data_IF_281782577003
#
_entry.id   IF_281782577003
#
_cell.length_a   1.000
_cell.length_b   1.000
_cell.length_c   1.000
_cell.angle_alpha   90.00
_cell.angle_beta   90.00
_cell.angle_gamma   90.00
#
_symmetry.space_group_name_H-M   'P 1'
#
loop_
_entity.id
_entity.type
_entity.pdbx_description
1 polymer ?
#
# COMPACT_ATOMS: atom_id res chain seq x y z
N UNK A 1 12.19 11.85 -5.31
CA UNK A 1 11.38 11.56 -6.24
C UNK A 1 11.58 10.03 -6.35
N UNK A 2 11.35 9.33 -6.35
CA UNK A 2 11.27 7.58 -6.88
C UNK A 2 10.66 7.24 -8.29
N UNK A 3 10.44 7.08 -9.60
CA UNK A 3 10.31 5.55 -10.13
C UNK A 3 9.16 4.52 -9.27
N UNK A 4 7.98 4.83 -9.47
CA UNK A 4 7.29 3.87 -9.24
C UNK A 4 7.10 2.56 -10.12
N UNK A 5 7.74 1.63 -9.85
CA UNK A 5 8.01 0.36 -10.73
C UNK A 5 7.09 -0.43 -9.82
N UNK A 6 6.39 -1.19 -11.21
CA UNK A 6 5.60 -2.46 -10.91
C UNK A 6 5.98 -3.47 -11.43
N UNK A 7 5.34 -4.69 -10.61
CA UNK A 7 5.24 -5.85 -11.00
C UNK A 7 3.98 -6.54 -11.24
N UNK A 8 3.72 -6.76 -12.22
CA UNK A 8 2.57 -7.32 -12.81
C UNK A 8 3.35 -8.86 -13.17
N UNK A 9 2.69 -10.36 -12.62
CA UNK A 9 2.88 -11.30 -13.01
C UNK A 9 4.14 -11.72 -14.11
N UNK A 10 4.15 -10.67 -15.18
CA UNK A 10 5.02 -10.81 -16.09
C UNK A 10 5.81 -9.12 -16.96
N UNK A 11 5.17 -8.10 -16.05
CA UNK A 11 5.75 -6.83 -16.88
C UNK A 11 6.23 -5.95 -15.49
N UNK A 12 7.43 -5.23 -15.85
CA UNK A 12 7.89 -4.51 -14.85
C UNK A 12 7.22 -3.13 -15.68
N UNK A 13 5.84 -2.45 -15.29
CA UNK A 13 5.66 -0.78 -15.84
C UNK A 13 6.28 0.05 -14.59
N UNK A 14 7.47 0.63 -14.98
CA UNK A 14 7.59 1.68 -14.25
C UNK A 14 7.13 2.87 -14.76
N UNK A 15 6.10 3.65 -13.75
CA UNK A 15 5.92 4.96 -13.97
C UNK A 15 6.72 5.99 -13.44
N UNK A 16 6.88 6.91 -14.41
CA UNK A 16 8.19 7.68 -14.27
C UNK A 16 7.53 8.93 -13.57
N UNK A 17 8.65 10.00 -13.04
CA UNK A 17 8.24 11.19 -11.98
C UNK A 17 7.54 11.95 -13.41
N UNK A 18 7.92 12.47 -14.53
CA UNK A 18 6.86 12.76 -15.24
C UNK A 18 5.50 12.59 -15.57
N UNK A 19 5.72 10.90 -15.99
CA UNK A 19 4.19 10.45 -15.82
C UNK A 19 3.17 10.91 -14.76
N UNK A 20 3.99 10.55 -13.46
CA UNK A 20 3.41 11.32 -12.16
C UNK A 20 2.93 12.51 -11.85
N UNK A 21 3.54 13.37 -12.88
CA UNK A 21 3.64 14.22 -12.38
C UNK A 21 2.22 15.55 -13.13
N UNK A 22 2.55 14.30 -14.68
CA UNK A 22 1.57 14.43 -15.27
C UNK A 22 -0.09 13.92 -15.40
N UNK A 23 -0.15 12.83 -14.17
CA UNK A 23 -1.48 12.42 -14.00
C UNK A 23 -1.95 13.33 -12.75
N UNK A 24 -0.97 14.01 -12.04
CA UNK A 24 -1.69 14.57 -10.47
C UNK A 24 -1.84 16.00 -11.19
N UNK A 25 -1.35 16.58 -12.26
CA UNK A 25 -2.03 17.75 -12.72
C UNK A 25 -3.23 17.78 -13.85
N UNK A 26 -3.15 16.64 -14.55
CA UNK A 26 -4.49 16.21 -15.32
C UNK A 26 -6.02 16.11 -14.07
N UNK A 27 -5.10 15.35 -13.24
CA UNK A 27 -6.42 14.56 -12.18
C UNK A 27 -7.18 16.06 -11.74
N UNK A 28 -6.33 17.16 -10.80
CA UNK A 28 -7.18 17.88 -10.25
C UNK A 28 -7.41 19.38 -11.74
N UNK A 29 -6.51 19.08 -12.68
CA UNK A 29 -7.60 20.48 -13.81
C UNK A 29 -8.81 20.01 -14.09
N UNK A 30 -9.30 18.52 -13.97
CA UNK A 30 -10.19 18.18 -14.22
C UNK A 30 -11.67 17.76 -13.67
N UNK A 31 -11.09 17.21 -12.45
CA UNK A 31 -11.96 17.38 -11.34
C UNK A 31 -12.80 16.10 -11.62
N UNK A 32 -11.72 14.82 -11.91
CA UNK A 32 -12.68 13.56 -12.18
C UNK A 32 -12.72 13.14 -10.70
N UNK A 33 -12.68 12.97 -9.35
CA UNK A 33 -13.11 12.80 -8.40
C UNK A 33 -14.60 12.25 -8.23
N UNK A 34 -14.27 10.59 -8.08
CA UNK A 34 -15.92 10.44 -7.70
C UNK A 34 -15.99 10.34 -6.42
N UNK A 35 -15.24 10.31 -5.70
CA UNK A 35 -15.17 9.62 -3.99
C UNK A 35 -15.45 8.36 -3.56
N UNK A 36 -15.24 7.67 -4.57
CA UNK A 36 -15.47 6.35 -4.74
C UNK A 36 -13.83 5.85 -4.68
N UNK A 37 -13.10 5.55 -3.90
CA UNK A 37 -11.94 4.88 -3.57
C UNK A 37 -11.31 3.90 -4.30
N UNK A 38 -12.28 3.06 -4.64
CA UNK A 38 -11.76 1.95 -5.55
C UNK A 38 -11.87 2.64 -7.28
N UNK A 39 -12.89 2.78 -7.65
CA UNK A 39 -13.08 3.52 -8.96
C UNK A 39 -12.12 4.72 -9.40
N UNK A 40 -11.98 5.78 -8.37
CA UNK A 40 -11.34 6.86 -8.30
C UNK A 40 -9.59 6.26 -8.47
N UNK A 41 -8.61 4.99 -7.79
CA UNK A 41 -7.73 4.70 -8.69
C UNK A 41 -7.67 3.44 -9.27
N UNK A 42 -8.83 3.31 -10.17
CA UNK A 42 -8.62 2.39 -11.26
C UNK A 42 -8.59 3.71 -12.00
N UNK A 43 -9.23 4.84 -12.15
CA UNK A 43 -9.45 5.60 -13.16
C UNK A 43 -7.76 6.48 -13.18
N UNK A 44 -7.10 6.70 -12.31
CA UNK A 44 -5.21 6.89 -12.23
C UNK A 44 -4.69 6.31 -12.70
N UNK A 45 -5.33 5.03 -12.41
CA UNK A 45 -3.77 4.19 -13.08
C UNK A 45 -4.59 3.99 -14.72
N UNK A 46 -5.50 3.94 -14.79
CA UNK A 46 -5.77 3.94 -16.75
C UNK A 46 -5.23 5.15 -17.57
N UNK A 47 -5.07 6.15 -16.37
CA UNK A 47 -5.05 7.44 -17.14
C UNK A 47 -3.78 7.39 -17.26
N UNK A 48 -2.75 7.07 -15.66
CA UNK A 48 -0.87 6.42 -16.11
C UNK A 48 -0.78 5.82 -16.59
N UNK A 49 -1.47 4.90 -17.37
CA UNK A 49 -0.49 3.83 -18.35
C UNK A 49 -0.84 4.47 -19.51
N UNK A 50 -2.40 5.29 -20.30
CA UNK A 50 -2.12 6.22 -21.54
C UNK A 50 -0.93 7.03 -21.82
N UNK A 51 -0.66 7.66 -20.42
CA UNK A 51 0.67 8.98 -20.32
C UNK A 51 1.41 8.31 -20.72
N UNK A 52 1.72 7.30 -19.67
CA UNK A 52 3.32 6.49 -20.31
C UNK A 52 3.01 5.77 -21.27
N UNK A 53 2.55 4.91 -21.96
CA UNK A 53 2.23 5.10 -23.76
C UNK A 53 2.86 6.13 -24.49
N UNK A 54 2.20 7.04 -23.87
CA UNK A 54 2.52 8.50 -25.09
C UNK A 54 4.69 9.02 -24.58
N UNK A 55 5.13 8.72 -23.52
CA UNK A 55 5.68 8.60 -23.34
C UNK A 55 7.17 7.90 -24.12
N UNK A 56 6.55 6.33 -24.04
CA UNK A 56 7.44 5.47 -24.55
C UNK A 56 7.17 5.08 -26.63
N UNK A 57 5.87 6.24 -26.66
CA UNK A 57 5.95 6.67 -28.46
C UNK A 57 6.61 7.57 -29.09
N UNK A 58 7.13 8.48 -27.98
CA UNK A 58 8.54 9.19 -28.15
C UNK A 58 9.76 8.71 -28.40
N UNK A 59 10.09 7.84 -27.61
CA UNK A 59 11.52 7.25 -27.96
C UNK A 59 11.54 6.00 -28.86
N UNK A 60 11.11 6.07 -29.78
CA UNK A 60 11.11 4.46 -30.41
C UNK A 60 12.21 3.55 -30.74
N UNK A 61 11.95 2.19 -30.36
CA UNK A 61 12.95 1.57 -30.70
C UNK A 61 12.35 0.05 -30.56
N UNK A 62 13.38 -0.78 -30.70
CA UNK A 62 13.03 -2.02 -30.34
C UNK A 62 12.11 -2.56 -29.19
N UNK A 63 12.89 -2.11 -27.89
CA UNK A 63 12.59 -2.68 -26.55
C UNK A 63 11.27 -1.18 -26.41
N UNK A 64 11.43 -0.02 -26.52
CA UNK A 64 9.83 0.54 -26.45
C UNK A 64 8.79 -0.37 -27.15
N UNK A 65 8.79 -0.60 -28.12
CA UNK A 65 7.57 -1.59 -28.80
C UNK A 65 7.29 -2.76 -28.34
N UNK A 66 8.25 -3.33 -27.57
CA UNK A 66 7.71 -4.54 -26.39
C UNK A 66 7.13 -3.65 -25.51
N UNK A 67 7.88 -2.26 -24.66
CA UNK A 67 7.06 -2.21 -23.20
C UNK A 67 5.61 -1.54 -24.13
N UNK A 68 5.60 -0.56 -25.26
CA UNK A 68 4.06 -0.13 -26.02
C UNK A 68 3.21 -1.56 -25.52
N UNK A 69 3.49 -2.84 -26.52
CA UNK A 69 2.45 -3.86 -26.52
C UNK A 69 1.95 -4.42 -25.18
N UNK A 70 3.02 -4.09 -24.26
CA UNK A 70 2.77 -4.39 -22.39
C UNK A 70 1.52 -3.37 -22.00
N UNK A 71 1.92 -2.69 -22.18
CA UNK A 71 1.35 -1.20 -21.55
C UNK A 71 -0.56 -1.67 -21.89
N UNK A 72 -0.13 -1.63 -23.38
CA UNK A 72 -1.55 -1.74 -23.64
C UNK A 72 -2.33 -3.04 -23.37
N UNK A 73 -1.68 -4.08 -22.85
CA UNK A 73 -2.24 -5.07 -22.91
C UNK A 73 -3.02 -5.19 -21.53
N UNK A 74 -2.11 -4.48 -21.09
CA UNK A 74 -2.53 -3.99 -19.24
C UNK A 74 -3.59 -3.15 -19.17
N UNK A 75 -3.23 -2.36 -20.00
CA UNK A 75 -4.50 -0.73 -20.31
C UNK A 75 -6.22 -1.98 -20.20
N UNK A 76 -5.92 -2.63 -21.18
CA UNK A 76 -7.21 -3.23 -22.08
C UNK A 76 -7.94 -4.39 -20.66
N UNK A 77 -7.29 -5.46 -20.36
CA UNK A 77 -7.27 -5.93 -19.29
C UNK A 77 -8.08 -5.53 -17.58
N UNK A 78 -7.15 -4.24 -18.01
CA UNK A 78 -7.46 -3.48 -16.23
C UNK A 78 -8.98 -2.90 -16.54
N UNK A 79 -8.91 -2.28 -17.95
CA UNK A 79 -10.09 -1.53 -18.37
C UNK A 79 -11.73 -2.29 -18.31
N UNK A 80 -11.61 -3.59 -18.51
CA UNK A 80 -12.41 -4.79 -18.70
C UNK A 80 -12.81 -4.58 -16.89
N UNK A 81 -11.50 -5.05 -16.15
CA UNK A 81 -11.99 -5.16 -14.55
C UNK A 81 -12.41 -4.44 -13.97
N UNK A 82 -12.45 -2.89 -15.01
CA UNK A 82 -13.19 -1.58 -13.93
C UNK A 82 -14.58 -1.23 -14.40
N UNK A 83 -14.35 -1.42 -15.87
CA UNK A 83 -16.24 -1.69 -16.08
C UNK A 83 -17.15 -2.62 -15.73
N UNK A 84 -16.66 -4.08 -15.47
CA UNK A 84 -17.31 -4.81 -14.41
C UNK A 84 -17.17 -4.17 -13.20
N UNK A 85 -16.68 -3.55 -12.61
CA UNK A 85 -16.93 -2.48 -11.15
C UNK A 85 -17.69 -2.04 -11.21
N UNK A 86 -17.99 -1.20 -12.27
CA UNK A 86 -19.18 0.10 -12.45
C UNK A 86 -20.40 -0.52 -12.89
N UNK A 87 -20.30 -1.45 -13.57
CA UNK A 87 -21.58 -2.02 -13.88
C UNK A 87 -22.04 -2.68 -12.74
N UNK A 88 -21.57 -3.51 -11.91
CA UNK A 88 -21.85 -3.99 -10.52
C UNK A 88 -22.87 -2.69 -9.94
N UNK A 89 -21.88 -2.10 -9.50
CA UNK A 89 -21.90 -0.76 -9.03
C UNK A 89 -23.78 -0.50 -9.34
N UNK A 90 -23.75 -0.09 -10.22
CA UNK A 90 -24.97 0.87 -11.48
C UNK A 90 -26.26 -0.29 -11.04
N UNK A 91 -26.26 -1.73 -11.22
CA UNK A 91 -26.25 -2.35 -11.17
C UNK A 91 -27.42 -2.83 -9.90
N UNK A 92 -26.49 -3.10 -8.61
CA UNK A 92 -27.04 -2.53 -7.33
C UNK A 92 -28.07 -1.73 -6.95
N UNK A 93 -27.53 -0.32 -7.38
CA UNK A 93 -28.19 0.80 -6.71
C UNK A 93 -29.29 1.01 -8.01
N UNK A 94 -29.19 0.34 -9.01
CA UNK A 94 -30.31 0.45 -10.23
C UNK A 94 -30.14 1.87 -10.76
N UNK A 95 -28.96 2.25 -11.01
CA UNK A 95 -28.79 3.37 -11.57
C UNK A 95 -29.62 3.57 -13.02
N UNK A 96 -30.10 4.92 -12.96
CA UNK A 96 -31.44 4.70 -14.04
C UNK A 96 -30.95 5.26 -15.72
N UNK A 97 -29.62 5.20 -16.18
CA UNK A 97 -28.86 5.36 -17.33
C UNK A 97 -28.32 4.24 -17.06
N UNK A 98 -28.39 2.87 -16.67
CA UNK A 98 -27.59 1.87 -16.37
C UNK A 98 -27.14 1.15 -17.52
N UNK A 99 -28.03 1.00 -18.27
CA UNK A 99 -28.23 0.39 -20.00
C UNK A 99 -27.88 1.10 -20.83
N UNK A 100 -27.31 2.61 -20.48
CA UNK A 100 -26.87 3.42 -21.54
C UNK A 100 -25.29 3.49 -21.55
N UNK A 101 -24.85 3.35 -19.99
CA UNK A 101 -23.66 3.22 -19.38
C UNK A 101 -23.21 2.02 -20.16
N UNK A 102 -23.63 0.85 -19.58
CA UNK A 102 -23.23 -0.20 -20.42
C UNK A 102 -23.00 -0.45 -21.32
N UNK A 103 -23.76 0.19 -22.46
CA UNK A 103 -24.20 -0.04 -24.26
C UNK A 103 -22.53 1.24 -24.28
N UNK A 104 -22.12 2.02 -23.65
CA UNK A 104 -20.89 2.94 -23.96
C UNK A 104 -19.82 1.81 -23.62
N UNK A 105 -19.04 1.28 -22.72
CA UNK A 105 -18.68 -0.02 -22.22
C UNK A 105 -18.69 -1.10 -23.58
N UNK A 106 -19.52 -1.60 -24.15
CA UNK A 106 -19.43 -2.18 -24.86
C UNK A 106 -18.83 -1.80 -26.07
N UNK A 107 -19.70 -0.50 -26.55
CA UNK A 107 -19.15 0.23 -27.89
C UNK A 107 -17.90 0.48 -27.68
N UNK A 108 -17.24 0.44 -26.71
CA UNK A 108 -15.41 0.94 -26.34
C UNK A 108 -14.96 -0.13 -26.47
N UNK A 109 -14.87 -1.26 -25.97
CA UNK A 109 -14.69 -2.72 -26.18
C UNK A 109 -14.62 -3.26 -27.37
N UNK A 110 -15.55 -3.09 -28.31
CA UNK A 110 -16.02 -3.01 -29.90
C UNK A 110 -14.57 -2.73 -30.75
N UNK A 111 -14.74 -1.15 -30.34
CA UNK A 111 -13.92 -0.40 -31.28
C UNK A 111 -12.73 -0.71 -31.10
N UNK A 112 -12.15 -0.88 -29.62
CA UNK A 112 -11.12 -1.31 -29.34
C UNK A 112 -10.14 -2.50 -30.09
N UNK A 113 -10.97 -3.83 -30.37
CA UNK A 113 -10.81 -4.96 -30.41
C UNK A 113 -10.96 -4.62 -32.07
N UNK A 114 -11.44 -3.76 -32.97
CA UNK A 114 -11.03 -3.57 -34.24
C UNK A 114 -10.00 -2.57 -34.46
N UNK A 115 -9.97 -1.56 -33.32
CA UNK A 115 -8.16 -1.53 -33.64
C UNK A 115 -7.03 -2.17 -33.60
N UNK A 116 -7.22 -3.04 -32.63
CA UNK A 116 -6.52 -4.00 -31.80
C UNK A 116 -6.08 -4.88 -33.38
N UNK A 117 -7.32 -5.37 -34.07
CA UNK A 117 -7.74 -6.46 -35.23
C UNK A 117 -6.90 -5.80 -36.61
N UNK A 118 -6.72 -4.67 -36.34
CA UNK A 118 -6.47 -4.26 -37.65
C UNK A 118 -4.98 -4.79 -38.62
N UNK A 119 -5.26 -4.73 -39.85
CA UNK A 119 -3.76 -5.58 -40.65
C UNK A 119 -2.25 -4.97 -40.16
N UNK A 120 -2.51 -3.29 -40.19
CA UNK A 120 -1.24 -2.42 -39.63
C UNK A 120 -0.69 -2.66 -38.38
N UNK A 121 -0.73 -3.66 -37.65
CA UNK A 121 -0.27 -4.01 -36.26
C UNK A 121 1.29 -4.09 -36.34
N UNK A 122 1.55 -3.42 -35.08
CA UNK A 122 2.87 -3.14 -34.87
C UNK A 122 4.01 -1.68 -35.10
N UNK A 123 3.32 -0.96 -35.40
CA UNK A 123 4.46 -0.28 -36.21
C UNK A 123 3.83 1.38 -35.24
N UNK A 124 4.73 2.49 -34.85
CA UNK A 124 4.42 3.06 -33.69
C UNK A 124 3.00 4.43 -34.16
N UNK A 125 3.01 4.33 -35.42
CA UNK A 125 1.89 4.96 -35.95
C UNK A 125 0.11 4.38 -35.50
N UNK A 126 0.13 3.36 -35.18
CA UNK A 126 -0.50 2.10 -34.98
C UNK A 126 -1.17 2.37 -33.12
N UNK A 127 0.53 2.53 -32.57
CA UNK A 127 0.30 2.68 -31.12
C UNK A 127 -0.16 3.61 -31.21
N UNK A 128 0.03 4.65 -31.80
CA UNK A 128 -0.14 6.32 -31.17
C UNK A 128 -1.93 6.73 -31.70
N UNK A 129 -2.06 6.23 -32.79
CA UNK A 129 -3.78 6.11 -33.26
C UNK A 129 -4.69 5.71 -31.96
N UNK A 130 -4.25 4.10 -31.12
CA UNK A 130 -4.73 3.83 -29.79
C UNK A 130 -4.63 4.58 -28.80
N UNK A 131 -3.18 5.00 -28.31
CA UNK A 131 -3.05 5.83 -27.54
C UNK A 131 -4.26 6.84 -27.79
N UNK A 132 -4.15 7.91 -28.38
CA UNK A 132 -5.01 8.74 -28.71
C UNK A 132 -6.90 8.39 -28.58
N UNK A 133 -7.02 7.26 -28.91
CA UNK A 133 -8.12 6.75 -28.64
C UNK A 133 -8.48 6.66 -27.48
N UNK A 134 -7.68 6.14 -26.42
CA UNK A 134 -7.65 5.58 -25.04
C UNK A 134 -8.33 6.95 -24.22
N UNK A 135 -7.15 7.68 -24.89
CA UNK A 135 -7.10 8.85 -24.05
C UNK A 135 -8.07 9.77 -24.07
N UNK A 136 -8.69 10.09 -25.54
CA UNK A 136 -9.94 10.60 -25.64
C UNK A 136 -11.42 10.19 -24.74
N UNK A 137 -11.16 8.80 -25.19
CA UNK A 137 -12.67 7.87 -24.50
C UNK A 137 -12.58 7.84 -23.17
N UNK A 138 -11.72 7.82 -22.35
CA UNK A 138 -11.36 7.51 -20.59
C UNK A 138 -11.75 9.20 -20.38
N UNK A 139 -11.18 10.68 -21.13
CA UNK A 139 -11.62 11.43 -20.58
C UNK A 139 -12.81 11.75 -20.51
N UNK A 140 -13.69 11.39 -21.76
CA UNK A 140 -14.93 11.81 -22.07
C UNK A 140 -15.91 11.16 -21.47
N UNK A 141 -15.57 9.94 -20.71
CA UNK A 141 -16.41 8.67 -20.58
C UNK A 141 -16.38 9.36 -19.04
N UNK A 142 -15.53 9.41 -18.23
CA UNK A 142 -15.06 9.83 -16.84
C UNK A 142 -16.51 11.57 -16.50
N UNK A 143 -16.15 12.45 -17.24
CA UNK A 143 -16.33 14.23 -16.93
C UNK A 143 -17.54 13.61 -17.77
N UNK A 144 -18.60 12.95 -18.53
CA UNK A 144 -20.13 12.76 -18.85
C UNK A 144 -20.69 11.84 -18.11
N UNK A 145 -20.33 10.15 -17.98
CA UNK A 145 -20.99 9.02 -17.92
C UNK A 145 -20.80 9.02 -16.39
N UNK A 146 -19.71 9.24 -15.88
CA UNK A 146 -19.21 8.68 -14.43
C UNK A 146 -19.39 9.50 -13.46
N UNK A 147 -19.16 11.27 -13.52
CA UNK A 147 -19.62 11.95 -12.84
C UNK A 147 -21.34 12.02 -12.50
N UNK A 148 -22.04 11.19 -13.66
CA UNK A 148 -23.71 11.10 -13.43
C UNK A 148 -24.11 10.07 -12.54
N UNK A 149 -23.46 9.10 -12.64
CA UNK A 149 -24.06 8.30 -11.74
C UNK A 149 -23.33 8.13 -10.29
N UNK A 150 -21.98 9.30 -10.31
CA UNK A 150 -21.70 9.93 -9.02
C UNK A 150 -22.64 11.01 -8.44
N UNK A 151 -23.79 11.57 -8.82
CA UNK A 151 -24.13 12.58 -8.33
C UNK A 151 -25.84 11.94 -8.20
N UNK A 152 -25.72 10.65 -8.70
CA UNK A 152 -27.25 9.88 -8.22
C UNK A 152 -26.61 8.98 -7.29
N UNK A 153 -25.20 9.14 -7.21
CA UNK A 153 -25.66 7.77 -5.81
C UNK A 153 -25.17 9.04 -4.35
N UNK A 154 -24.66 10.18 -4.40
CA UNK A 154 -24.41 11.13 -3.56
C UNK A 154 -25.98 11.61 -2.94
N UNK A 155 -26.86 11.92 -4.31
CA UNK A 155 -28.25 12.42 -4.05
C UNK A 155 -29.23 11.50 -3.18
N UNK A 156 -28.97 10.20 -3.20
CA UNK A 156 -29.49 8.89 -2.82
C UNK A 156 -28.44 8.32 -1.62
N UNK A 157 -27.72 9.23 -1.08
CA UNK A 157 -26.56 8.19 0.20
C UNK A 157 -26.62 7.56 0.17
N UNK A 158 -25.87 6.93 -0.93
CA UNK A 158 -25.26 5.66 -1.79
C UNK A 158 -24.07 5.44 -0.92
N UNK A 159 -23.37 4.67 0.10
CA UNK A 159 -21.76 4.89 0.40
C UNK A 159 -21.22 3.02 -0.71
N UNK A 160 -20.98 3.72 -1.95
CA UNK A 160 -20.73 3.08 -2.84
C UNK A 160 -19.15 2.48 -2.21
N UNK A 161 -18.11 2.77 -1.24
CA UNK A 161 -17.29 2.58 -0.51
C UNK A 161 -17.32 1.35 0.13
N UNK A 162 -18.37 1.86 0.88
CA UNK A 162 -18.50 0.38 2.25
C UNK A 162 -19.45 -1.10 0.65
N UNK A 163 -19.89 -0.24 -0.24
CA UNK A 163 -20.53 -1.65 -1.63
C UNK A 163 -19.06 -2.13 -1.29
N UNK A 164 -17.99 -1.55 -1.81
CA UNK A 164 -16.89 -2.29 -2.72
C UNK A 164 -15.89 -2.93 -1.78
N UNK A 165 -16.02 -2.84 -0.14
CA UNK A 165 -15.24 -3.15 1.20
C UNK A 165 -15.73 -4.30 1.38
N UNK A 166 -17.06 -4.49 1.17
CA UNK A 166 -17.98 -5.98 1.34
C UNK A 166 -17.23 -7.15 -0.01
N UNK A 167 -17.48 -6.74 -0.99
CA UNK A 167 -17.11 -7.29 -2.44
C UNK A 167 -15.46 -7.76 -2.12
N UNK A 168 -14.63 -7.07 -1.67
CA UNK A 168 -13.12 -6.99 -1.13
C UNK A 168 -13.15 -8.20 -0.41
N UNK A 169 -14.12 -7.89 0.41
CA UNK A 169 -13.80 -9.25 1.77
C UNK A 169 -14.60 -10.59 1.81
N UNK A 170 -15.47 -10.54 0.41
CA UNK A 170 -15.96 -11.51 -0.05
C UNK A 170 -14.85 -12.06 -1.05
N UNK A 171 -13.95 -11.57 -1.36
CA UNK A 171 -13.02 -12.38 -2.12
C UNK A 171 -12.75 -12.02 -3.68
N UNK A 172 -14.07 -10.97 -3.84
CA UNK A 172 -13.67 -10.67 -5.47
C UNK A 172 -12.49 -9.86 -5.95
N UNK A 173 -12.76 -9.87 -7.09
CA UNK A 173 -11.32 -9.41 -8.17
C UNK A 173 -10.39 -7.93 -8.14
N UNK A 174 -11.94 -7.54 -7.06
CA UNK A 174 -11.60 -5.80 -7.49
C UNK A 174 -10.30 -5.32 -6.30
N UNK A 175 -9.84 -6.20 -5.52
CA UNK A 175 -8.65 -5.40 -4.62
C UNK A 175 -7.42 -4.82 -5.39
N UNK A 176 -7.07 -3.47 -4.86
CA UNK A 176 -6.34 -2.94 -5.59
C UNK A 176 -5.12 -3.11 -5.44
N UNK A 177 -3.96 -3.37 -6.58
CA UNK A 177 -2.21 -3.46 -6.40
C UNK A 177 -1.86 -2.73 -5.74
N UNK A 178 -0.79 -2.83 -4.99
CA UNK A 178 0.26 -2.13 -4.36
C UNK A 178 0.87 -0.99 -5.29
N UNK A 179 0.77 -0.95 -6.72
CA UNK A 179 1.40 0.34 -7.44
C UNK A 179 -0.06 1.16 -7.44
N UNK A 180 -1.34 0.63 -7.44
CA UNK A 180 -2.33 1.15 -7.90
C UNK A 180 -2.80 2.25 -6.27
N UNK A 181 -2.73 1.76 -5.24
CA UNK A 181 -2.61 2.17 -3.86
C UNK A 181 -1.81 3.06 -4.14
N UNK A 182 -0.75 2.81 -4.19
CA UNK A 182 0.27 4.13 -4.28
C UNK A 182 0.22 4.92 -5.17
N UNK A 183 -0.10 5.38 -6.19
CA UNK A 183 -0.77 6.13 -7.22
C UNK A 183 -2.00 6.89 -6.79
N UNK A 184 -2.82 6.01 -6.30
CA UNK A 184 -3.31 7.12 -5.71
C UNK A 184 -3.63 7.86 -4.54
N UNK A 185 -2.59 7.26 -3.36
CA UNK A 185 -2.41 7.98 -2.45
C UNK A 185 -1.43 9.16 -2.91
N UNK A 186 -0.69 9.11 -3.48
CA UNK A 186 -0.18 10.33 -4.51
C UNK A 186 -0.75 11.29 -4.84
N UNK A 187 -1.94 10.92 -5.85
CA UNK A 187 -2.50 11.99 -6.92
C UNK A 187 -3.72 12.71 -5.78
N UNK A 188 -4.50 12.20 -5.19
CA UNK A 188 -5.11 12.14 -3.97
C UNK A 188 -5.13 13.04 -3.04
N UNK A 189 -3.65 13.48 -2.72
CA UNK A 189 -3.31 13.96 -1.63
C UNK A 189 -3.81 13.53 -0.07
N UNK A 190 -4.51 12.33 0.01
CA UNK A 190 -4.78 11.81 0.89
C UNK A 190 -3.70 11.08 1.79
N UNK A 191 -3.14 12.64 2.83
CA UNK A 191 -1.86 12.07 3.42
C UNK A 191 -2.27 11.23 4.23
N UNK A 192 -3.87 10.16 4.77
CA UNK A 192 -3.84 9.22 5.80
C UNK A 192 -4.69 8.33 5.26
N UNK A 193 -4.32 6.80 4.81
CA UNK A 193 -5.35 5.89 4.60
C UNK A 193 -5.77 5.12 6.10
N UNK A 194 -4.79 5.72 6.95
CA UNK A 194 -4.81 5.15 8.23
C UNK A 194 -5.03 6.61 9.34
N UNK A 195 -5.54 6.91 10.06
CA UNK A 195 -5.42 8.43 10.64
C UNK A 195 -4.56 8.21 11.62
N UNK A 196 -3.26 9.45 11.36
CA UNK A 196 -2.43 9.13 12.12
C UNK A 196 -0.87 8.47 11.63
N UNK A 197 -0.91 8.05 10.40
CA UNK A 197 0.32 7.47 9.80
C UNK A 197 0.23 7.63 8.27
N UNK A 198 1.18 8.33 7.36
CA UNK A 198 1.27 9.00 6.70
C UNK A 198 1.25 7.85 5.65
N UNK A 199 0.86 7.81 4.26
CA UNK A 199 0.19 6.52 3.28
C UNK A 199 2.08 6.07 2.91
N UNK A 200 2.68 7.27 2.61
CA UNK A 200 4.23 6.64 2.38
C UNK A 200 4.53 5.41 2.94
N UNK A 201 4.72 5.98 4.85
CA UNK A 201 4.88 4.78 5.92
C UNK A 201 3.99 3.55 5.71
N UNK A 202 2.19 3.34 6.09
CA UNK A 202 1.69 2.30 5.67
C UNK A 202 2.36 1.64 4.31
N UNK A 203 2.59 2.37 3.42
CA UNK A 203 2.91 1.47 2.14
C UNK A 203 4.22 0.84 2.46
N UNK A 204 5.04 1.34 2.92
CA UNK A 204 6.76 0.80 3.12
C UNK A 204 6.46 -0.22 3.71
N UNK A 205 5.75 -0.23 5.60
CA UNK A 205 5.08 -1.13 6.29
C UNK A 205 4.79 -2.36 5.20
N UNK A 206 3.87 -2.49 4.63
CA UNK A 206 3.11 -3.18 4.34
C UNK A 206 4.30 -4.12 3.51
N UNK A 207 5.21 -3.18 2.36
CA UNK A 207 6.36 -3.65 1.71
C UNK A 207 7.17 -4.67 2.87
N UNK A 208 7.63 -4.05 3.79
CA UNK A 208 8.51 -4.72 4.54
C UNK A 208 7.78 -5.86 5.33
N UNK A 209 6.67 -5.93 5.78
CA UNK A 209 6.15 -7.41 6.32
C UNK A 209 5.74 -8.65 5.48
N UNK A 210 5.63 -8.13 3.83
CA UNK A 210 5.68 -9.17 3.08
C UNK A 210 7.20 -9.50 2.97
N UNK A 211 7.96 -8.86 2.24
CA UNK A 211 8.95 -9.35 2.04
C UNK A 211 9.83 -10.13 2.84
N UNK A 212 10.10 -9.88 4.24
CA UNK A 212 10.37 -10.38 5.43
C UNK A 212 9.78 -11.41 6.41
N UNK A 213 8.32 -12.11 5.47
CA UNK A 213 7.38 -13.11 5.88
C UNK A 213 7.07 -13.00 7.27
N UNK A 214 7.31 -11.85 8.44
CA UNK A 214 7.55 -11.71 9.38
C UNK A 214 6.26 -11.89 10.31
N UNK A 215 4.93 -12.89 9.80
CA UNK A 215 3.96 -13.07 10.64
C UNK A 215 4.15 -14.55 11.40
N UNK A 216 4.01 -14.31 12.76
CA UNK A 216 4.25 -14.95 13.76
C UNK A 216 3.16 -16.19 14.06
N UNK A 217 1.84 -15.32 13.30
CA UNK A 217 0.55 -16.26 13.59
C UNK A 217 0.33 -15.78 15.40
N UNK A 218 1.03 -14.96 16.08
CA UNK A 218 0.19 -14.24 17.59
C UNK A 218 -0.09 -12.79 17.28
N UNK A 219 -1.58 -13.02 17.29
CA UNK A 219 -1.88 -11.50 16.88
C UNK A 219 -1.24 -10.56 17.34
N UNK A 220 -1.12 -10.10 18.70
CA UNK A 220 -0.34 -9.62 19.96
C UNK A 220 0.52 -9.34 19.49
N UNK A 221 1.56 -10.10 19.29
CA UNK A 221 2.84 -10.06 18.89
C UNK A 221 3.21 -9.83 17.42
N UNK A 222 2.34 -10.21 16.64
CA UNK A 222 2.08 -9.54 15.44
C UNK A 222 1.58 -8.09 15.04
N UNK A 223 1.02 -7.60 16.21
CA UNK A 223 0.20 -5.95 16.35
C UNK A 223 1.55 -5.09 16.50
N UNK A 224 2.34 -6.05 17.59
CA UNK A 224 3.47 -4.86 18.01
C UNK A 224 4.67 -4.65 17.32
N UNK A 225 4.97 -5.98 16.33
CA UNK A 225 5.90 -5.68 15.46
C UNK A 225 5.47 -4.77 14.23
N UNK A 226 4.12 -4.69 13.66
CA UNK A 226 3.55 -4.12 12.76
C UNK A 226 3.96 -2.71 12.93
N UNK A 227 3.73 -2.37 14.45
CA UNK A 227 4.00 -0.56 15.20
C UNK A 227 5.52 -0.73 15.46
N UNK A 228 6.42 -1.35 15.18
CA UNK A 228 8.09 -1.24 15.65
C UNK A 228 8.24 -1.05 14.24
N UNK A 229 7.79 -2.07 12.88
CA UNK A 229 8.24 -1.64 11.58
C UNK A 229 7.75 -0.72 11.42
N UNK A 230 6.72 0.11 11.45
CA UNK A 230 5.98 1.45 11.57
C UNK A 230 6.94 2.26 11.88
N UNK A 231 7.37 2.29 13.10
CA UNK A 231 8.52 4.00 13.79
C UNK A 231 9.42 3.58 13.72
N UNK A 232 10.38 2.65 12.87
CA UNK A 232 11.55 2.36 12.11
C UNK A 232 11.59 2.82 10.82
N UNK A 233 10.44 2.89 10.16
CA UNK A 233 10.22 3.60 9.12
C UNK A 233 10.13 5.12 9.03
N UNK A 234 9.41 5.97 9.79
CA UNK A 234 9.45 6.90 10.47
C UNK A 234 10.84 7.53 10.45
N UNK A 235 11.44 6.44 11.63
CA UNK A 235 12.84 6.96 11.79
C UNK A 235 13.22 7.08 10.60
N UNK A 236 13.63 6.55 9.25
CA UNK A 236 13.96 6.37 8.20
C UNK A 236 13.54 7.72 7.54
N UNK A 237 12.27 7.78 7.36
CA UNK A 237 11.61 9.22 6.73
C UNK A 237 12.14 10.36 7.50
N UNK A 238 12.39 10.58 8.76
CA UNK A 238 12.89 11.60 9.46
C UNK A 238 14.42 11.96 8.93
N UNK A 239 15.23 10.71 8.09
CA UNK A 239 16.37 10.80 7.64
C UNK A 239 16.45 12.14 6.21
N UNK A 240 15.43 11.75 5.67
CA UNK A 240 15.26 12.67 4.86
C UNK A 240 14.42 14.26 4.42
N UNK A 241 14.72 14.42 5.82
CA UNK A 241 14.32 16.08 5.37
C UNK A 241 15.06 16.48 6.24
N UNK A 242 14.90 18.41 6.10
CA UNK A 242 16.18 19.04 6.58
C UNK A 242 16.68 19.04 7.90
N UNK A 243 17.79 19.40 8.23
CA UNK A 243 18.03 19.63 9.49
C UNK A 243 17.55 19.63 10.57
N UNK A 244 16.66 20.64 10.75
CA UNK A 244 15.94 21.01 11.53
C UNK A 244 14.67 20.00 11.83
N UNK A 245 14.12 20.29 11.01
CA UNK A 245 13.17 18.88 10.90
C UNK A 245 13.24 17.85 11.31
N UNK A 246 14.34 17.12 11.03
CA UNK A 246 15.02 15.80 11.12
C UNK A 246 15.20 15.82 12.89
N UNK A 247 16.22 16.80 13.52
CA UNK A 247 16.25 16.77 14.93
C UNK A 247 14.95 16.67 15.28
N UNK A 248 14.22 17.92 15.42
CA UNK A 248 12.52 17.66 16.42
C UNK A 248 12.12 16.81 15.70
N UNK A 249 11.67 15.69 14.46
CA UNK A 249 11.33 14.25 14.12
C UNK A 249 11.80 13.21 14.80
N UNK A 250 13.35 13.28 14.84
CA UNK A 250 14.27 11.97 15.94
C UNK A 250 13.69 12.43 17.51
N UNK A 251 14.41 13.63 17.78
CA UNK A 251 13.81 13.91 19.02
C UNK A 251 12.63 13.60 19.81
N UNK A 252 11.87 13.57 18.87
CA UNK A 252 10.12 13.14 19.36
C UNK A 252 9.98 11.36 19.07
N UNK A 253 10.72 11.10 18.10
CA UNK A 253 10.38 9.43 17.67
C UNK A 253 11.14 8.88 18.66
N UNK A 254 12.65 9.04 18.82
CA UNK A 254 13.35 8.23 19.42
C UNK A 254 12.87 7.89 20.93
N UNK A 255 12.30 8.14 21.96
CA UNK A 255 11.92 8.57 23.19
C UNK A 255 10.52 7.10 22.91
N UNK A 256 10.14 7.23 22.41
CA UNK A 256 9.12 6.53 21.96
C UNK A 256 9.07 4.98 21.67
N UNK A 257 10.20 4.98 20.29
CA UNK A 257 10.51 4.21 19.83
C UNK A 257 11.30 2.49 20.99
N UNK A 258 11.77 3.73 21.90
CA UNK A 258 12.89 3.45 22.98
C UNK A 258 11.46 2.04 23.89
N UNK A 259 10.84 3.33 24.56
CA UNK A 259 9.38 2.76 25.28
C UNK A 259 8.79 1.70 24.94
N UNK A 260 8.88 1.53 23.35
CA UNK A 260 7.47 0.45 22.82
C UNK A 260 8.23 -0.61 22.64
N UNK A 261 9.73 -0.54 22.26
CA UNK A 261 10.76 -1.69 22.33
C UNK A 261 10.55 -2.55 23.55
N UNK A 262 10.85 -2.04 24.63
CA UNK A 262 10.60 -2.05 26.01
C UNK A 262 9.44 -3.12 26.24
N UNK A 263 8.59 -2.19 26.28
CA UNK A 263 7.29 -2.72 26.25
C UNK A 263 6.96 -4.32 25.31
N UNK A 264 7.14 -3.56 24.46
CA UNK A 264 7.23 -5.34 23.05
C UNK A 264 8.22 -6.77 23.89
N UNK A 265 9.48 -6.42 24.55
CA UNK A 265 10.18 -7.28 24.63
C UNK A 265 9.38 -7.97 26.17
N UNK A 266 9.23 -6.95 27.40
CA UNK A 266 8.63 -7.41 28.62
C UNK A 266 7.21 -8.60 28.25
N UNK A 267 6.40 -8.06 26.69
CA UNK A 267 5.25 -9.20 26.33
C UNK A 267 5.53 -10.30 26.33
N UNK A 268 6.81 -10.19 25.55
CA UNK A 268 7.03 -11.55 24.71
C UNK A 268 7.82 -12.62 25.56
N UNK A 269 8.56 -11.56 26.53
CA UNK A 269 9.25 -12.58 27.76
C UNK A 269 8.23 -13.30 28.80
N UNK A 270 7.44 -12.12 29.02
CA UNK A 270 6.02 -13.08 29.96
C UNK A 270 5.51 -14.02 28.82
N UNK A 271 5.17 -14.07 27.34
CA UNK A 271 4.67 -15.34 26.88
C UNK A 271 5.81 -16.26 26.74
N UNK A 272 7.24 -16.55 26.62
CA UNK A 272 8.34 -17.18 26.74
C UNK A 272 8.36 -17.93 28.00
N UNK A 273 8.24 -17.21 29.26
CA UNK A 273 7.91 -17.78 30.57
C UNK A 273 6.89 -18.87 30.85
N UNK A 274 5.64 -18.13 30.32
CA UNK A 274 4.17 -19.07 30.25
C UNK A 274 4.35 -19.94 29.43
N UNK A 275 4.91 -20.25 28.31
CA UNK A 275 5.04 -21.42 27.44
C UNK A 275 6.37 -22.05 27.69
N UNK A 276 7.00 -21.70 28.93
CA UNK A 276 8.17 -22.79 29.07
C UNK A 276 8.98 -22.62 27.71
N UNK A 277 9.61 -21.47 27.19
CA UNK A 277 10.45 -21.80 25.77
C UNK A 277 11.81 -21.67 26.65
N UNK A 278 12.20 -23.22 25.70
CA UNK A 278 13.48 -23.75 26.14
C UNK A 278 14.90 -22.97 26.34
N UNK A 279 14.76 -21.55 25.39
CA UNK A 279 16.13 -21.27 25.18
C UNK A 279 16.00 -19.62 25.70
N UNK A 280 14.90 -19.83 26.39
CA UNK A 280 14.06 -18.45 26.67
C UNK A 280 15.54 -16.88 27.23
N UNK A 281 16.38 -17.67 28.02
CA UNK A 281 17.10 -16.55 29.07
C UNK A 281 18.21 -16.43 28.01
N UNK A 282 18.56 -17.14 26.61
CA UNK A 282 19.26 -16.84 25.83
C UNK A 282 18.71 -15.80 25.16
N UNK A 283 17.81 -15.74 24.51
CA UNK A 283 16.53 -14.63 24.12
C UNK A 283 16.46 -13.44 24.96
N UNK A 284 15.72 -13.71 26.27
CA UNK A 284 15.98 -12.48 26.85
C UNK A 284 17.45 -11.65 27.33
N UNK A 285 18.40 -12.42 26.93
CA UNK A 285 19.54 -11.81 27.10
C UNK A 285 20.10 -10.96 25.26
N UNK A 286 19.41 -10.97 24.36
CA UNK A 286 19.67 -10.38 23.47
C UNK A 286 19.12 -9.25 23.49
N UNK A 287 17.80 -9.15 24.26
CA UNK A 287 16.74 -8.19 24.61
C UNK A 287 17.29 -7.18 25.16
N UNK A 288 18.10 -7.95 26.55
CA UNK A 288 19.05 -6.74 27.46
C UNK A 288 20.56 -6.29 26.23
N UNK A 289 20.82 -6.93 25.95
CA UNK A 289 21.73 -6.28 24.97
C UNK A 289 21.83 -5.16 23.84
N UNK A 290 20.30 -5.50 23.51
CA UNK A 290 20.30 -4.34 22.24
C UNK A 290 18.87 -3.43 23.23
N UNK A 291 19.00 -3.16 24.07
CA UNK A 291 18.86 -1.98 24.85
C UNK A 291 19.94 -0.96 25.65
N UNK A 292 20.67 -1.50 25.95
CA UNK A 292 21.90 -1.68 26.38
C UNK A 292 22.85 -1.05 25.64
N UNK A 293 22.87 -1.38 24.18
CA UNK A 293 23.52 -0.73 22.84
C UNK A 293 22.07 0.53 22.30
N UNK A 294 21.21 0.97 22.29
CA UNK A 294 20.77 1.90 22.16
C UNK A 294 20.44 2.72 22.51
N UNK A 295 20.85 2.05 24.19
CA UNK A 295 21.08 3.55 24.92
C UNK A 295 22.96 4.14 25.30
N UNK A 296 23.89 3.51 25.20
CA UNK A 296 24.64 3.69 24.80
C UNK A 296 25.17 4.59 23.72
N UNK A 297 24.30 4.99 22.81
CA UNK A 297 23.99 5.49 21.58
C UNK A 297 24.17 7.17 22.61
N UNK A 298 24.88 7.71 22.56
CA UNK A 298 24.65 8.94 23.09
C UNK A 298 23.44 9.94 21.50
N UNK A 299 22.38 10.30 22.68
CA UNK A 299 21.04 10.05 21.69
C UNK A 299 21.39 11.87 20.91
N UNK A 300 21.95 12.73 22.04
CA UNK A 300 22.06 13.73 21.66
C UNK A 300 23.36 13.94 20.61
N UNK A 301 24.39 13.41 20.26
CA UNK A 301 25.32 13.45 19.31
C UNK A 301 24.52 12.50 18.20
N UNK A 302 24.10 11.73 18.57
CA UNK A 302 23.46 10.76 17.14
C UNK A 302 22.73 11.39 16.35
N UNK A 303 21.36 12.82 17.01
CA UNK A 303 20.86 13.11 16.27
C UNK A 303 20.82 14.61 15.88
N UNK A 304 22.52 15.10 16.31
CA UNK A 304 22.96 16.26 15.89
C UNK A 304 23.84 16.46 13.92
N UNK A 305 24.02 15.29 14.02
CA UNK A 305 24.62 14.80 12.97
C UNK A 305 23.99 13.79 11.96
N UNK A 306 23.80 14.05 10.36
CA UNK A 306 23.01 13.30 9.37
C UNK A 306 23.57 12.19 9.85
N UNK A 307 24.71 12.06 9.38
CA UNK A 307 26.03 10.60 9.95
C UNK A 307 25.49 9.82 11.15
N UNK A 308 25.74 10.53 12.37
CA UNK A 308 25.20 9.67 13.79
C UNK A 308 23.94 9.35 13.31
N UNK A 309 22.54 10.03 12.97
CA UNK A 309 20.98 9.78 12.78
C UNK A 309 21.30 8.14 12.17
N UNK A 310 21.75 8.50 10.71
CA UNK A 310 21.65 7.37 9.83
C UNK A 310 22.25 6.38 10.46
N UNK A 311 23.07 6.17 11.26
CA UNK A 311 24.31 4.72 11.78
C UNK A 311 23.24 4.10 12.88
N UNK A 312 22.40 5.09 13.67
CA UNK A 312 21.29 5.03 14.98
C UNK A 312 20.10 4.13 14.11
N UNK A 313 19.82 4.90 13.25
CA UNK A 313 18.33 4.14 12.16
C UNK A 313 18.50 2.95 11.60
N UNK A 314 19.85 3.03 11.13
CA UNK A 314 20.10 1.90 10.45
C UNK A 314 20.24 0.54 11.54
N UNK A 315 21.38 0.98 12.54
CA UNK A 315 21.48 -0.39 13.48
C UNK A 315 20.09 -1.12 14.19
N UNK A 316 18.96 0.15 14.65
CA UNK A 316 17.88 -0.14 14.84
C UNK A 316 17.00 -0.80 13.84
N UNK A 317 17.26 -0.90 12.74
CA UNK A 317 16.65 -1.49 11.84
C UNK A 317 16.57 -2.68 11.76
N UNK A 318 18.05 -2.98 11.14
CA UNK A 318 18.93 -4.40 10.92
C UNK A 318 18.81 -5.15 12.44
N UNK A 319 19.16 -4.72 13.42
CA UNK A 319 18.66 -5.32 14.70
C UNK A 319 17.28 -5.90 15.17
N UNK A 320 15.97 -4.98 14.48
CA UNK A 320 15.15 -5.15 14.69
C UNK A 320 14.24 -6.23 13.82
N UNK A 321 14.89 -6.11 13.18
CA UNK A 321 14.26 -7.22 11.85
C UNK A 321 15.25 -8.47 11.65
N UNK A 322 16.02 -8.66 11.82
CA UNK A 322 16.71 -9.96 12.14
C UNK A 322 16.41 -10.32 13.31
N UNK A 323 16.18 -10.14 14.36
CA UNK A 323 15.46 -10.39 15.31
C UNK A 323 14.39 -11.44 15.01
N UNK A 324 13.30 -10.34 14.97
CA UNK A 324 12.00 -11.07 14.70
C UNK A 324 12.23 -12.47 13.27
N UNK A 325 12.86 -11.80 12.20
CA UNK A 325 13.12 -13.05 11.53
C UNK A 325 13.59 -14.14 11.78
N UNK A 326 14.66 -13.95 12.75
CA UNK A 326 15.03 -15.16 13.05
C UNK A 326 14.37 -15.48 14.27
N UNK A 327 14.91 -15.17 15.26
CA UNK A 327 15.10 -15.50 16.92
C UNK A 327 13.32 -15.38 16.99
N UNK A 328 12.52 -14.25 17.12
CA UNK A 328 11.03 -14.30 17.14
C UNK A 328 10.15 -15.61 16.51
N UNK A 329 10.96 -15.84 15.19
CA UNK A 329 10.14 -16.87 14.53
C UNK A 329 10.66 -18.48 14.97
N UNK A 330 11.53 -18.33 15.68
CA UNK A 330 11.85 -19.88 16.58
C UNK A 330 10.72 -19.81 17.66
N UNK A 331 10.80 -18.87 18.54
CA UNK A 331 9.20 -18.59 19.75
C UNK A 331 8.33 -19.27 18.93
N UNK A 332 8.15 -18.08 17.91
CA UNK A 332 6.58 -18.50 16.77
C UNK A 332 6.10 -19.87 16.53
N UNK A 333 7.35 -20.71 16.00
CA UNK A 333 6.74 -22.17 15.71
C UNK A 333 6.49 -22.62 17.70
N UNK A 334 6.99 -22.46 19.02
CA UNK A 334 6.38 -22.97 19.91
C UNK A 334 5.12 -22.73 20.12
N UNK A 335 4.57 -20.88 19.53
CA UNK A 335 3.28 -20.19 20.44
C UNK A 335 2.20 -21.25 19.18
N UNK A 336 2.63 -21.77 17.99
CA UNK A 336 1.68 -22.12 16.89
C UNK A 336 1.58 -23.65 18.06
N UNK A 337 2.62 -24.42 18.34
CA UNK A 337 2.27 -26.21 18.66
C UNK A 337 1.44 -26.10 20.09
N UNK A 338 1.60 -24.80 20.98
CA UNK A 338 0.47 -24.37 22.00
C UNK A 338 -0.14 -23.64 21.85
N UNK A 339 -0.98 -23.40 20.63
CA UNK A 339 -1.74 -21.91 19.88
C UNK A 339 -2.71 -21.71 21.32
N UNK A 340 -3.77 -22.85 21.97
CA UNK A 340 -4.60 -22.76 22.84
C UNK A 340 -4.01 -21.51 23.90
N UNK A 341 -2.89 -22.03 24.64
CA UNK A 341 -1.62 -21.67 25.40
C UNK A 341 -1.38 -20.15 25.19
N UNK A 342 -1.13 -19.91 23.95
CA UNK A 342 -0.49 -18.93 23.40
C UNK A 342 -1.62 -17.60 23.33
N UNK A 343 -2.71 -17.68 23.01
CA UNK A 343 -3.83 -17.47 22.83
C UNK A 343 -4.36 -16.92 24.26
N UNK A 344 -4.39 -17.73 25.50
CA UNK A 344 -4.88 -17.46 26.31
C UNK A 344 -3.83 -16.37 27.31
N UNK A 345 -2.64 -16.75 27.02
CA UNK A 345 -1.62 -15.51 27.72
C UNK A 345 -1.58 -14.58 27.11
N UNK A 346 -1.86 -13.95 25.92
CA UNK A 346 -2.42 -13.21 25.32
C UNK A 346 -3.46 -12.45 25.96
N UNK A 347 -4.54 -12.56 25.99
CA UNK A 347 -5.86 -12.90 26.54
C UNK A 347 -5.64 -12.15 27.97
N UNK A 348 -4.80 -12.72 28.78
CA UNK A 348 -4.12 -12.47 29.60
C UNK A 348 -3.44 -11.28 29.91
N UNK A 349 -2.87 -11.10 29.04
CA UNK A 349 -1.43 -9.39 28.96
C UNK A 349 -2.43 -8.11 28.45
N UNK A 350 -3.42 -8.77 27.96
CA UNK A 350 -4.41 -7.67 27.78
C UNK A 350 -5.02 -7.03 28.94
N UNK A 351 -6.05 -8.30 29.70
CA UNK A 351 -6.67 -8.39 30.59
C UNK A 351 -6.65 -7.78 31.73
N UNK A 352 -5.13 -7.72 32.03
CA UNK A 352 -3.90 -7.55 33.13
C UNK A 352 -3.48 -6.09 33.06
N UNK A 353 -4.19 -5.25 31.63
CA UNK A 353 -3.25 -3.93 31.15
C UNK A 353 -2.22 -3.88 31.03
N UNK A 354 -1.29 -5.35 30.57
CA UNK A 354 -0.04 -5.03 31.01
C UNK A 354 0.21 -4.85 29.03
N UNK A 355 -0.39 -5.04 28.05
CA UNK A 355 -0.50 -4.57 27.21
C UNK A 355 -1.70 -4.17 26.53
N UNK A 356 -1.33 -2.44 26.27
CA UNK A 356 -2.62 -2.02 25.52
C UNK A 356 -2.31 -1.47 24.11
N UNK A 357 -3.76 -1.46 23.45
CA UNK A 357 -3.07 -1.29 21.74
C UNK A 357 -4.32 -0.38 21.77
N UNK A 358 -3.65 1.12 20.87
CA UNK A 358 -4.58 2.05 20.38
C UNK A 358 -5.48 1.93 19.21
N UNK A 359 -6.47 2.67 18.83
CA UNK A 359 -6.85 2.09 17.72
C UNK A 359 -6.44 2.27 16.70
N UNK A 360 -5.15 2.99 16.16
CA UNK A 360 -4.38 3.13 15.02
C UNK A 360 -3.39 1.78 14.61
N UNK A 361 -3.15 1.12 16.00
CA UNK A 361 -2.58 0.01 16.19
C UNK A 361 -3.30 -0.99 15.56
N UNK A 362 -4.66 -1.62 15.92
CA UNK A 362 -5.76 -2.34 15.36
C UNK A 362 -5.91 -1.97 13.94
N UNK A 363 -6.14 -1.16 13.29
CA UNK A 363 -6.23 -0.34 12.16
C UNK A 363 -5.23 -0.72 11.37
N UNK A 364 -3.52 -0.52 11.71
CA UNK A 364 -2.84 -1.11 10.93
C UNK A 364 -2.82 -2.57 10.60
N UNK A 365 -2.92 -3.42 11.73
CA UNK A 365 -2.81 -4.95 11.90
C UNK A 365 -3.49 -5.16 10.90
N UNK A 366 -5.34 -4.68 10.89
CA UNK A 366 -6.36 -5.21 9.94
C UNK A 366 -6.36 -4.74 8.62
N UNK A 367 -5.57 -3.29 8.19
CA UNK A 367 -5.52 -2.89 7.12
C UNK A 367 -4.16 -4.30 6.24
N UNK A 368 -2.94 -4.50 6.74
CA UNK A 368 -1.79 -5.30 6.44
C UNK A 368 -2.26 -6.81 6.86
N UNK A 369 -2.63 -7.41 7.89
CA UNK A 369 -2.76 -8.85 7.69
C UNK A 369 -4.30 -9.28 7.86
N UNK A 370 -5.10 -8.68 8.05
CA UNK A 370 -6.71 -8.84 7.13
C UNK A 370 -6.97 -8.95 5.73
N UNK A 371 -6.69 -8.04 5.10
CA UNK A 371 -6.43 -8.10 3.75
C UNK A 371 -5.63 -8.81 3.07
N UNK A 372 -5.09 -9.83 3.73
CA UNK A 372 -4.25 -10.81 2.56
C UNK A 372 -4.73 -12.64 2.73
N UNK A 373 -5.87 -12.45 3.41
CA UNK A 373 -6.83 -13.49 3.68
C UNK A 373 -8.24 -12.97 2.66
#
# INVERSE_FOLDING_TARGET
MTSLKVDTENLHITIDVETLTRVRKFWRENDFTLGIELLDAQHMWLIALVFHLEVLLKQPGEESLKQIEGVLNEALRYAQTHFTAEEMLLTEYRFPAEANHAAQHHAFRSSLNNLLGAPDRGGADHAAKLSKFLHNWLIQHIKKEDMAYRDFLRQNNIDANAYYQRLIAAGSEFALSEPQLRLHAEISERNEIIPGIHNEVLLEVRRMWKSFSIRLYVPLIDMQHLWLIKMVVELEQALKVNYEQRLTQLTDLLPDVKQYVAEHFAAEEYMMDALEYPVREGHKKQHTTFVATVNSHDAEYATRTRHGASVLVHDLKEWLLSHIVIEDAKFAKLCREKQAQAMQVSKQLIQEKKVQFRKVQILLYQYIVDRQN
#
